data_IF_743987213740
#
_entry.id   IF_743987213740
#
_cell.length_a   1.000
_cell.length_b   1.000
_cell.length_c   1.000
_cell.angle_alpha   90.00
_cell.angle_beta   90.00
_cell.angle_gamma   90.00
#
_symmetry.space_group_name_H-M   'P 1'
#
loop_
_entity.id
_entity.type
_entity.pdbx_description
1 polymer ?
#
# COMPACT_ATOMS: atom_id res chain seq x y z
N UNK A 1 4.41 19.69 5.11
CA UNK A 1 4.08 19.26 3.93
C UNK A 1 2.56 18.38 4.33
N UNK A 2 2.09 18.76 3.09
CA UNK A 2 0.14 18.46 3.12
C UNK A 2 -0.13 16.80 2.59
N UNK A 3 -0.77 16.23 3.29
CA UNK A 3 -1.54 14.78 2.93
C UNK A 3 -1.20 14.87 1.73
N UNK A 4 -1.64 15.61 0.64
CA UNK A 4 -1.74 15.59 -0.70
C UNK A 4 -0.49 15.04 -1.40
N UNK A 5 0.77 15.79 -0.48
CA UNK A 5 2.40 15.37 -0.73
C UNK A 5 2.51 13.94 -0.50
N UNK A 6 1.78 13.26 1.00
CA UNK A 6 1.78 12.43 0.98
C UNK A 6 1.56 11.18 0.30
N UNK A 7 0.51 11.44 -0.12
CA UNK A 7 -0.53 10.57 -1.24
C UNK A 7 0.52 10.29 -2.53
N UNK A 8 1.26 11.60 -3.15
CA UNK A 8 1.81 11.28 -4.31
C UNK A 8 2.99 10.42 -4.37
N UNK A 9 3.91 10.67 -2.76
CA UNK A 9 4.98 9.96 -2.29
C UNK A 9 4.70 8.58 -1.94
N UNK A 10 3.43 8.16 -1.65
CA UNK A 10 3.28 6.60 -1.41
C UNK A 10 2.82 6.11 -2.70
N UNK A 11 2.08 6.37 -3.64
CA UNK A 11 1.82 6.50 -5.02
C UNK A 11 3.09 6.30 -5.67
N UNK A 12 4.15 7.14 -5.79
CA UNK A 12 5.29 6.82 -6.70
C UNK A 12 6.27 5.84 -5.92
N UNK A 13 6.11 5.64 -4.47
CA UNK A 13 7.03 4.27 -3.35
C UNK A 13 6.54 3.36 -3.91
N UNK A 14 5.23 3.29 -4.12
CA UNK A 14 4.13 1.91 -4.56
C UNK A 14 4.55 1.27 -5.80
N UNK A 15 4.35 2.81 -6.79
CA UNK A 15 4.81 2.17 -8.07
C UNK A 15 6.50 1.84 -8.55
N UNK A 16 6.99 2.73 -7.88
CA UNK A 16 8.71 2.13 -7.76
C UNK A 16 8.63 0.43 -7.08
N UNK A 17 8.55 -0.36 -6.30
CA UNK A 17 8.29 -0.99 -5.47
C UNK A 17 7.87 -1.98 -6.12
N UNK A 18 6.80 -1.81 -6.91
CA UNK A 18 5.58 -2.81 -7.77
C UNK A 18 6.73 -2.88 -9.29
N UNK A 19 7.18 -1.80 -9.56
CA UNK A 19 7.78 -2.22 -11.05
C UNK A 19 9.14 -2.93 -10.64
N UNK A 20 9.80 -2.94 -9.58
CA UNK A 20 10.89 -3.35 -8.82
C UNK A 20 10.42 -4.90 -8.96
N UNK A 21 9.45 -4.86 -8.18
CA UNK A 21 9.13 -6.43 -8.12
C UNK A 21 8.44 -7.69 -9.40
N UNK A 22 8.23 -6.33 -10.02
CA UNK A 22 7.57 -7.62 -11.04
C UNK A 22 8.58 -7.58 -12.15
N UNK A 23 10.18 -6.97 -12.19
CA UNK A 23 11.37 -7.35 -12.61
C UNK A 23 11.80 -8.54 -11.91
N UNK A 24 12.01 -8.06 -10.43
CA UNK A 24 12.44 -9.22 -9.75
C UNK A 24 11.85 -11.03 -10.24
N UNK A 25 10.27 -10.79 -10.17
CA UNK A 25 9.44 -11.52 -10.44
C UNK A 25 9.74 -12.19 -11.66
N UNK A 26 10.24 -11.82 -12.38
CA UNK A 26 10.23 -12.27 -14.18
C UNK A 26 11.36 -12.78 -14.08
N UNK A 27 12.72 -12.06 -13.14
CA UNK A 27 13.73 -12.79 -13.17
C UNK A 27 13.88 -13.99 -12.18
N UNK A 28 13.49 -14.53 -11.25
CA UNK A 28 13.53 -15.67 -10.48
C UNK A 28 12.24 -16.41 -10.43
N UNK A 29 11.02 -16.15 -11.48
CA UNK A 29 10.22 -16.84 -11.08
C UNK A 29 9.04 -17.03 -10.46
N UNK A 30 9.51 -16.12 -9.87
CA UNK A 30 8.46 -16.02 -8.40
C UNK A 30 6.55 -15.81 -8.72
N UNK A 31 6.73 -17.20 -8.66
CA UNK A 31 5.06 -17.11 -8.18
C UNK A 31 4.02 -17.38 -7.73
N UNK A 32 4.51 -16.29 -6.20
CA UNK A 32 3.72 -15.88 -5.28
C UNK A 32 3.37 -14.41 -5.65
N UNK A 33 2.27 -14.00 -6.33
CA UNK A 33 2.11 -12.59 -6.49
C UNK A 33 1.91 -11.88 -5.71
N UNK A 34 0.35 -12.46 -4.64
CA UNK A 34 -0.19 -11.80 -4.20
C UNK A 34 0.23 -11.57 -2.75
N UNK A 35 0.75 -12.31 -1.71
CA UNK A 35 2.01 -12.15 -0.43
C UNK A 35 2.72 -10.79 -0.74
N UNK A 36 3.36 -10.73 -2.41
CA UNK A 36 4.33 -9.72 -2.08
C UNK A 36 3.51 -8.36 -2.45
N UNK A 37 2.62 -8.27 -2.76
CA UNK A 37 1.78 -7.48 -2.96
C UNK A 37 1.78 -6.42 -2.00
N UNK A 38 1.44 -7.39 -0.88
CA UNK A 38 0.79 -6.77 0.55
C UNK A 38 2.08 -6.06 1.18
N UNK A 39 3.68 -7.10 1.12
CA UNK A 39 5.11 -6.29 1.59
C UNK A 39 5.33 -4.95 0.75
N UNK A 40 4.98 -4.44 -0.61
CA UNK A 40 5.07 -3.72 -1.45
C UNK A 40 3.99 -2.40 -0.68
N UNK A 41 2.97 -2.93 -0.42
CA UNK A 41 2.55 -1.83 0.23
C UNK A 41 2.64 -1.54 1.81
N UNK A 42 2.98 -2.11 2.32
CA UNK A 42 3.64 -2.38 3.71
C UNK A 42 4.65 -1.13 3.89
N UNK A 43 5.99 -1.38 2.86
CA UNK A 43 6.90 -0.78 3.07
C UNK A 43 6.71 0.81 2.21
N UNK A 44 5.85 0.93 0.97
CA UNK A 44 5.25 1.98 0.75
C UNK A 44 4.71 3.44 1.66
N UNK A 45 3.71 2.48 2.41
CA UNK A 45 3.02 3.45 3.29
C UNK A 45 3.94 3.87 4.44
N UNK A 46 5.10 2.77 5.11
CA UNK A 46 5.90 2.90 6.08
C UNK A 46 6.82 4.10 5.72
N UNK A 47 7.50 4.19 3.96
CA UNK A 47 8.03 5.01 3.55
C UNK A 47 7.98 6.57 3.17
N UNK A 48 6.12 6.73 2.95
CA UNK A 48 6.07 7.87 2.84
C UNK A 48 5.23 8.28 3.92
N UNK A 49 5.02 7.15 4.84
CA UNK A 49 4.31 7.92 6.52
C UNK A 49 5.91 8.28 7.30
N UNK A 50 6.64 7.61 7.17
CA UNK A 50 8.26 8.24 7.45
C UNK A 50 8.38 9.61 7.44
N UNK A 51 8.59 10.07 5.98
CA UNK A 51 9.07 11.20 5.35
C UNK A 51 8.39 12.29 5.69
N UNK A 52 7.24 12.11 5.61
CA UNK A 52 5.99 12.95 6.18
C UNK A 52 6.29 13.42 7.54
N UNK A 53 6.24 12.09 8.39
CA UNK A 53 6.62 12.22 9.77
C UNK A 53 7.73 13.17 9.84
N UNK A 54 9.05 13.06 9.05
CA UNK A 54 10.50 14.10 9.28
C UNK A 54 9.94 15.42 8.65
N UNK A 55 9.04 15.49 7.95
CA UNK A 55 9.26 16.79 6.91
C UNK A 55 8.24 17.74 7.79
N UNK A 56 7.29 17.09 8.94
CA UNK A 56 6.41 18.00 9.90
C UNK A 56 7.15 18.11 11.20
N UNK A 57 8.35 17.55 11.59
CA UNK A 57 8.71 17.15 12.89
C UNK A 57 7.32 16.54 13.92
N UNK A 58 6.23 16.04 13.02
CA UNK A 58 5.30 15.21 14.16
C UNK A 58 5.13 13.84 13.44
N UNK A 59 4.29 12.98 14.55
CA UNK A 59 3.31 12.09 13.98
C UNK A 59 1.98 12.38 13.59
N UNK A 60 1.13 11.49 12.51
CA UNK A 60 0.11 11.39 12.37
C UNK A 60 -0.83 12.07 13.75
N UNK A 61 -1.72 13.12 13.82
CA UNK A 61 -2.45 13.02 14.34
C UNK A 61 -3.80 12.33 14.61
N UNK A 62 -4.84 12.22 15.81
CA UNK A 62 -5.68 11.04 15.55
C UNK A 62 -6.94 11.26 14.33
N UNK A 63 -7.45 12.24 14.01
CA UNK A 63 -7.90 12.58 12.74
C UNK A 63 -7.35 12.74 11.41
N UNK A 64 -5.64 12.67 11.37
CA UNK A 64 -5.55 12.22 10.06
C UNK A 64 -5.24 10.82 10.03
N UNK A 65 -4.92 9.93 10.85
CA UNK A 65 -4.64 8.48 10.62
C UNK A 65 -5.55 7.78 10.00
N UNK A 66 -6.75 7.81 10.26
CA UNK A 66 -8.01 7.64 9.64
C UNK A 66 -7.94 7.70 7.98
N UNK A 67 -7.71 8.76 7.63
CA UNK A 67 -7.85 9.71 6.27
C UNK A 67 -6.34 9.08 5.53
N UNK A 68 -5.57 8.75 6.03
CA UNK A 68 -3.35 8.31 5.66
C UNK A 68 -4.44 6.63 5.65
N UNK A 69 -4.85 5.72 6.18
CA UNK A 69 -5.30 4.03 5.81
C UNK A 69 -6.33 4.33 4.89
N UNK A 70 -7.43 5.09 4.70
CA UNK A 70 -8.22 5.24 3.64
C UNK A 70 -7.95 5.47 2.65
N UNK A 71 -7.02 6.46 2.30
CA UNK A 71 -6.50 7.05 0.98
C UNK A 71 -5.47 6.14 0.90
N UNK A 72 -4.66 5.65 1.16
CA UNK A 72 -3.38 4.72 0.78
C UNK A 72 -3.90 3.29 0.24
N UNK A 73 -4.86 3.15 0.94
CA UNK A 73 -5.90 1.67 0.72
C UNK A 73 -6.74 1.68 -0.68
N UNK A 74 -7.82 3.06 -0.80
CA UNK A 74 -8.02 3.82 -1.69
C UNK A 74 -6.89 3.62 -3.23
N UNK A 75 -5.71 4.53 -3.23
CA UNK A 75 -4.68 4.45 -4.08
C UNK A 75 -4.45 3.20 -4.36
N UNK A 76 -3.87 2.46 -3.61
CA UNK A 76 -3.93 0.83 -3.55
C UNK A 76 -4.48 0.07 -4.54
N UNK A 77 -6.06 0.47 -4.44
CA UNK A 77 -7.05 -0.74 -5.45
C UNK A 77 -7.24 0.35 -6.46
N UNK A 78 -7.22 1.40 -6.45
CA UNK A 78 -7.48 1.94 -7.68
C UNK A 78 -6.14 2.32 -9.28
N UNK A 79 -5.06 1.63 -8.07
CA UNK A 79 -3.79 1.03 -9.21
C UNK A 79 -4.24 -0.69 -9.58
N UNK A 80 -4.53 -1.19 -9.06
CA UNK A 80 -5.14 -3.04 -9.08
C UNK A 80 -6.16 -2.73 -10.01
N UNK A 81 -6.90 -1.95 -9.67
CA UNK A 81 -8.71 -2.24 -10.52
C UNK A 81 -8.00 -2.19 -12.15
N UNK A 82 -7.08 -2.02 -12.97
CA UNK A 82 -6.95 -1.71 -14.74
C UNK A 82 -6.36 -2.86 -14.54
N UNK A 83 -5.63 -3.50 -13.65
CA UNK A 83 -4.96 -4.80 -13.91
C UNK A 83 -5.98 -5.92 -13.78
N UNK A 84 -6.41 -5.86 -12.99
CA UNK A 84 -7.76 -6.92 -12.96
C UNK A 84 -9.05 -7.00 -13.71
N UNK A 85 -9.31 -5.64 -14.43
CA UNK A 85 -9.90 -5.29 -15.05
C UNK A 85 -9.75 -6.13 -16.58
N UNK A 86 -8.54 -5.89 -17.17
CA UNK A 86 -7.89 -6.10 -18.49
C UNK A 86 -7.63 -8.19 -18.18
N UNK A 87 -7.97 -8.62 -16.95
CA UNK A 87 -7.81 -10.28 -17.21
C UNK A 87 -9.27 -10.36 -16.65
N UNK A 88 -10.45 -9.79 -16.58
CA UNK A 88 -11.46 -10.24 -16.87
C UNK A 88 -12.13 -10.07 -18.60
N UNK A 89 -11.40 -9.22 -19.10
CA UNK A 89 -11.93 -8.68 -20.70
C UNK A 89 -11.34 -10.27 -21.39
N UNK A 90 -10.04 -11.11 -21.08
CA UNK A 90 -9.22 -11.52 -21.85
C UNK A 90 -10.01 -13.14 -21.56
N UNK A 91 -11.03 -13.06 -20.67
CA UNK A 91 -11.87 -14.20 -20.19
C UNK A 91 -11.01 -14.95 -19.27
N UNK A 92 -9.96 -14.79 -18.90
CA UNK A 92 -9.38 -15.26 -18.14
C UNK A 92 -9.78 -15.73 -16.58
N UNK A 93 -10.31 -14.62 -15.71
CA UNK A 93 -10.74 -14.69 -14.83
C UNK A 93 -12.11 -14.54 -14.69
N UNK A 94 -13.25 -15.51 -13.49
CA UNK A 94 -14.85 -14.89 -13.88
C UNK A 94 -14.83 -13.56 -12.58
N UNK A 95 -16.08 -13.01 -12.99
CA UNK A 95 -16.40 -11.69 -12.64
C UNK A 95 -16.28 -11.69 -11.05
N UNK A 96 -17.00 -13.03 -10.70
CA UNK A 96 -16.85 -13.54 -9.14
C UNK A 96 -15.78 -13.34 -7.96
N UNK A 97 -14.46 -14.28 -9.04
CA UNK A 97 -13.33 -14.27 -8.74
C UNK A 97 -12.41 -12.85 -8.21
N UNK A 98 -12.48 -12.46 -9.58
CA UNK A 98 -11.49 -10.64 -9.08
C UNK A 98 -12.63 -10.01 -8.35
N UNK A 99 -13.73 -10.03 -7.94
CA UNK A 99 -14.83 -9.65 -6.72
C UNK A 99 -14.48 -9.63 -5.43
N UNK A 100 -14.19 -11.02 -5.33
CA UNK A 100 -14.00 -11.67 -4.04
C UNK A 100 -12.44 -11.27 -3.77
N UNK A 101 -11.34 -11.46 -5.17
CA UNK A 101 -10.14 -10.83 -4.66
C UNK A 101 -9.55 -9.75 -4.52
N UNK A 102 -10.68 -8.65 -5.17
CA UNK A 102 -10.70 -7.33 -4.75
C UNK A 102 -11.11 -6.95 -3.31
N UNK A 103 -12.16 -7.35 -2.71
CA UNK A 103 -12.61 -7.69 -1.65
C UNK A 103 -11.61 -8.15 -0.40
N UNK A 104 -10.87 -9.12 -0.57
CA UNK A 104 -9.49 -9.54 0.07
C UNK A 104 -8.31 -8.57 -0.06
N UNK A 105 -7.93 -8.33 -1.06
CA UNK A 105 -6.98 -6.93 -1.38
C UNK A 105 -7.64 -5.60 -0.37
N UNK A 106 -8.78 -5.28 -0.79
CA UNK A 106 -9.05 -4.50 0.78
C UNK A 106 -9.00 -4.42 2.28
N UNK A 107 -9.99 -5.65 2.55
CA UNK A 107 -9.46 -6.28 3.85
C UNK A 107 -7.96 -6.01 3.90
N UNK A 108 -6.90 -7.02 3.38
CA UNK A 108 -5.58 -7.04 3.41
C UNK A 108 -5.30 -5.25 3.77
N UNK A 109 -5.36 -4.37 2.64
CA UNK A 109 -4.90 -2.96 2.42
C UNK A 109 -4.75 -2.70 3.56
N UNK A 110 -6.03 -2.44 4.36
CA UNK A 110 -6.64 -2.07 4.99
C UNK A 110 -6.01 -2.40 6.71
N UNK A 111 -5.68 -3.86 6.65
CA UNK A 111 -4.53 -3.97 7.62
C UNK A 111 -3.19 -3.83 7.52
N UNK A 112 -2.88 -3.92 6.58
CA UNK A 112 -1.38 -3.29 6.26
C UNK A 112 -1.52 -1.97 6.15
N UNK A 113 -1.89 -1.33 6.18
CA UNK A 113 -2.21 0.60 6.60
C UNK A 113 -2.26 1.32 7.90
N UNK A 114 -3.43 -0.02 8.90
CA UNK A 114 -3.15 0.33 10.07
C UNK A 114 -1.89 -0.19 10.60
N UNK A 115 -1.26 -1.48 10.25
CA UNK A 115 -0.10 -2.27 11.05
C UNK A 115 0.91 -1.06 10.58
N UNK A 116 1.24 -0.16 9.05
CA UNK A 116 2.47 0.67 9.20
C UNK A 116 1.97 2.05 9.83
N UNK A 117 1.09 2.49 10.18
CA UNK A 117 0.88 3.34 11.17
C UNK A 117 1.08 3.12 12.68
N UNK A 118 0.52 1.83 13.09
CA UNK A 118 1.20 1.03 14.29
C UNK A 118 2.90 1.40 14.70
N UNK A 119 3.45 0.66 13.40
CA UNK A 119 4.79 0.55 13.80
C UNK A 119 5.22 1.95 13.44
N UNK A 120 5.08 3.16 12.66
CA UNK A 120 5.45 4.18 13.21
C UNK A 120 5.16 4.62 14.34
N UNK A 121 4.14 4.52 14.97
CA UNK A 121 4.11 5.04 16.16
C UNK A 121 4.79 4.31 17.43
N UNK A 122 5.05 3.05 17.43
CA UNK A 122 6.20 2.52 18.30
C UNK A 122 7.77 2.47 18.10
N UNK A 123 7.55 2.94 17.25
CA UNK A 123 9.29 3.36 16.96
C UNK A 123 9.40 4.61 17.88
N UNK A 124 8.74 5.56 17.84
CA UNK A 124 8.55 6.85 19.22
C UNK A 124 8.51 6.08 20.23
N UNK A 125 7.77 5.03 20.98
CA UNK A 125 8.02 4.97 22.47
C UNK A 125 9.54 4.38 22.88
N UNK A 126 10.60 3.81 21.46
CA UNK A 126 11.89 3.48 21.82
C UNK A 126 13.11 4.38 21.69
N UNK A 127 12.43 5.73 21.44
CA UNK A 127 13.31 6.55 20.78
C UNK A 127 12.95 7.50 21.84
N UNK A 128 12.13 7.72 22.94
CA UNK A 128 11.41 8.57 23.95
C UNK A 128 12.03 7.66 25.35
N UNK A 129 13.04 6.63 24.92
CA UNK A 129 12.59 5.39 26.29
C UNK A 129 14.33 5.40 26.34
#
# INVERSE_FOLDING_TARGET
MTLTGLFVRFTLYYLGLLALFVVAAVVFGFKGGFSLGIIVQLLATLAAGRQFCRANGRYFQGRERPAVALGTVVIALALQFPGSWLHIQSGALALSAVMAGLAVSLALSLVTATVALFLLKGRRARLDA
#
